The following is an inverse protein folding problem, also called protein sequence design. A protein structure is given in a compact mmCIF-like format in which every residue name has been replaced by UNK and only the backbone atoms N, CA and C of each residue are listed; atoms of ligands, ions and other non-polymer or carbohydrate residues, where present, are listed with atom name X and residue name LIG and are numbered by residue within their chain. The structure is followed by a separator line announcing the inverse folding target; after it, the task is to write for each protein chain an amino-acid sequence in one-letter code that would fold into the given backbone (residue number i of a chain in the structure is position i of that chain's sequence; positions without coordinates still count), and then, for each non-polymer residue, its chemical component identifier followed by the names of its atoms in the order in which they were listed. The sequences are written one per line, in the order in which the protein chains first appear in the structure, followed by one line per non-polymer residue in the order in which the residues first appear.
data_IF_389294930344
#
_entry.id   IF_389294930344
#
_cell.length_a   1.000
_cell.length_b   1.000
_cell.length_c   1.000
_cell.angle_alpha   90.00
_cell.angle_beta   90.00
_cell.angle_gamma   90.00
#
_symmetry.space_group_name_H-M   'P 1'
#
loop_
_entity.id
_entity.type
_entity.pdbx_description
1 polymer ?
#
# COMPACT_ATOMS: atom_id res chain seq x y z
N UNK A 1 7.27 -33.93 63.99
CA UNK A 1 6.33 -34.08 62.23
C UNK A 1 6.48 -32.91 61.73
N UNK A 2 7.28 -32.84 60.79
CA UNK A 2 7.74 -31.29 60.47
C UNK A 2 7.30 -30.90 59.09
N UNK A 3 6.63 -29.80 58.75
CA UNK A 3 6.33 -29.42 57.80
C UNK A 3 6.82 -28.48 56.54
N UNK A 4 6.72 -28.92 55.46
CA UNK A 4 7.15 -28.97 54.39
C UNK A 4 6.88 -27.38 53.51
N UNK A 5 7.79 -26.65 53.35
CA UNK A 5 6.94 -25.45 52.24
C UNK A 5 7.72 -26.00 51.36
N UNK A 6 6.68 -25.69 49.83
CA UNK A 6 6.92 -26.04 48.69
C UNK A 6 6.79 -24.48 47.80
N UNK A 7 8.34 -24.10 47.46
CA UNK A 7 9.03 -23.39 46.66
C UNK A 7 8.38 -23.46 45.22
N UNK A 8 7.55 -22.89 44.32
CA UNK A 8 7.38 -22.44 43.16
C UNK A 8 8.44 -21.45 42.47
N UNK A 9 9.29 -21.84 41.64
CA UNK A 9 10.08 -21.16 41.08
C UNK A 9 9.52 -21.14 39.37
N UNK A 10 9.08 -19.87 39.41
CA UNK A 10 8.64 -19.43 38.04
C UNK A 10 9.98 -19.02 37.29
N UNK A 11 10.62 -19.58 36.01
CA UNK A 11 11.41 -19.58 35.42
C UNK A 11 10.46 -18.07 34.52
N UNK A 12 11.06 -17.00 34.35
CA UNK A 12 10.64 -15.78 33.57
C UNK A 12 11.68 -15.91 32.39
N UNK A 13 10.98 -16.74 31.03
CA UNK A 13 11.52 -16.58 30.32
C UNK A 13 11.27 -14.86 29.41
N UNK A 14 12.37 -14.07 29.45
CA UNK A 14 12.83 -12.60 28.74
C UNK A 14 13.28 -13.08 27.57
N UNK A 15 12.30 -12.64 26.39
CA UNK A 15 12.56 -12.90 24.80
C UNK A 15 13.81 -11.72 24.42
N UNK A 16 14.66 -12.59 24.12
CA UNK A 16 15.90 -11.86 23.60
C UNK A 16 15.84 -11.34 21.91
N UNK A 17 15.39 -10.12 22.03
CA UNK A 17 14.97 -9.83 20.88
C UNK A 17 16.25 -9.59 19.97
N UNK A 18 16.12 -10.53 18.77
CA UNK A 18 17.23 -10.60 17.93
C UNK A 18 16.82 -9.36 16.45
N UNK A 19 18.06 -9.38 16.91
CA UNK A 19 17.51 -7.32 15.45
C UNK A 19 18.26 -8.54 13.91
N UNK A 20 16.85 -8.65 13.16
CA UNK A 20 16.99 -9.10 11.91
C UNK A 20 17.68 -8.43 11.44
N UNK A 21 18.92 -8.98 10.98
CA UNK A 21 19.69 -7.42 9.38
C UNK A 21 18.82 -7.29 8.45
N UNK A 22 19.30 -6.45 8.09
CA UNK A 22 17.94 -5.37 6.89
C UNK A 22 18.46 -6.33 5.15
N UNK A 23 16.91 -6.69 4.76
CA UNK A 23 17.28 -7.19 3.57
C UNK A 23 18.02 -6.11 2.34
N UNK A 24 18.34 -6.97 1.62
CA UNK A 24 19.26 -6.23 0.36
C UNK A 24 18.00 -5.14 -0.28
N UNK A 25 17.96 -4.04 -0.30
CA UNK A 25 17.26 -3.42 -1.00
C UNK A 25 16.81 -3.86 -2.49
N UNK A 26 15.50 -3.42 -2.87
CA UNK A 26 14.96 -3.97 -3.94
C UNK A 26 15.52 -3.94 -5.26
N UNK A 27 15.73 -4.11 -6.49
CA UNK A 27 16.19 -3.69 -7.74
C UNK A 27 14.92 -2.93 -7.80
N UNK A 28 15.91 -2.01 -8.73
CA UNK A 28 14.44 -0.99 -9.20
C UNK A 28 14.62 -1.07 -11.00
N UNK A 29 13.94 -1.04 -11.62
CA UNK A 29 13.75 -1.34 -12.97
C UNK A 29 14.08 0.11 -13.75
N UNK A 30 14.77 0.54 -14.65
CA UNK A 30 14.90 1.12 -14.90
C UNK A 30 13.26 2.30 -15.61
N UNK A 31 13.33 3.42 -16.50
CA UNK A 31 12.34 3.76 -16.71
C UNK A 31 12.70 4.36 -18.04
N UNK A 32 12.22 4.61 -19.41
CA UNK A 32 12.19 4.88 -20.46
C UNK A 32 11.39 6.05 -20.72
N UNK A 33 11.85 7.12 -21.13
CA UNK A 33 10.66 8.32 -21.77
C UNK A 33 11.80 9.24 -22.46
N UNK A 34 10.83 9.58 -23.66
CA UNK A 34 11.38 10.18 -25.07
C UNK A 34 12.99 9.91 -25.44
N UNK A 35 13.63 8.71 -25.48
CA UNK A 35 14.78 8.56 -25.58
C UNK A 35 15.89 8.32 -24.90
N UNK A 36 15.56 8.29 -23.66
CA UNK A 36 16.59 8.88 -22.61
C UNK A 36 15.89 7.97 -21.10
N UNK A 37 16.78 6.93 -20.57
CA UNK A 37 16.07 5.90 -20.01
C UNK A 37 17.04 6.32 -18.32
N UNK A 38 16.30 6.86 -17.93
CA UNK A 38 16.21 6.95 -16.35
C UNK A 38 16.84 5.79 -15.51
N UNK A 39 17.73 5.63 -14.40
CA UNK A 39 17.96 4.66 -13.52
C UNK A 39 18.19 5.39 -12.23
N UNK A 40 17.96 4.52 -11.30
CA UNK A 40 18.37 4.47 -10.03
C UNK A 40 19.19 3.86 -8.93
N UNK A 41 20.78 3.68 -9.17
CA UNK A 41 21.30 3.73 -8.76
C UNK A 41 21.55 3.12 -6.56
N UNK A 42 21.96 2.07 -6.62
CA UNK A 42 22.50 1.21 -5.26
C UNK A 42 23.67 2.57 -5.14
N UNK A 43 23.70 2.85 -4.16
CA UNK A 43 24.86 3.55 -3.78
C UNK A 43 25.14 3.43 -2.17
N UNK A 44 25.80 3.89 -1.60
CA UNK A 44 26.38 4.36 0.22
C UNK A 44 25.26 4.34 0.65
N UNK A 45 24.39 4.52 0.60
CA UNK A 45 22.80 4.80 1.28
C UNK A 45 22.60 6.00 1.94
N UNK A 46 23.56 6.88 1.55
CA UNK A 46 23.47 8.35 2.16
C UNK A 46 22.41 9.34 1.82
N UNK A 47 22.47 8.92 0.06
CA UNK A 47 21.76 9.92 -0.46
C UNK A 47 20.62 8.96 -1.63
N UNK A 48 20.01 9.11 -2.17
CA UNK A 48 18.66 8.60 -2.92
C UNK A 48 19.18 9.44 -4.58
N UNK A 49 19.76 8.74 -5.39
CA UNK A 49 19.61 9.71 -6.19
C UNK A 49 19.37 8.83 -7.66
N UNK A 50 18.85 9.54 -9.69
CA UNK A 50 18.34 9.13 -10.22
C UNK A 50 19.55 9.58 -11.25
N UNK A 51 19.62 8.90 -12.04
CA UNK A 51 20.72 9.18 -13.37
C UNK A 51 19.98 8.87 -14.74
N UNK A 52 19.80 9.83 -15.85
CA UNK A 52 19.54 9.95 -17.35
C UNK A 52 20.55 9.71 -18.05
N UNK A 53 20.12 8.70 -19.32
CA UNK A 53 21.24 8.24 -19.63
C UNK A 53 20.68 7.91 -20.97
N UNK A 54 21.34 8.78 -22.11
CA UNK A 54 21.02 8.56 -23.73
C UNK A 54 21.06 7.17 -24.26
N UNK A 55 19.61 6.90 -24.79
CA UNK A 55 19.85 5.41 -24.90
C UNK A 55 20.50 4.79 -26.17
N UNK A 56 20.51 5.89 -26.98
CA UNK A 56 21.21 5.66 -28.43
C UNK A 56 22.80 5.50 -28.50
N UNK A 57 23.26 6.23 -27.53
CA UNK A 57 24.75 6.71 -27.61
C UNK A 57 25.64 5.96 -25.67
N UNK A 58 24.51 5.78 -25.18
CA UNK A 58 24.86 5.28 -23.96
C UNK A 58 25.58 6.40 -22.81
N UNK A 59 25.46 7.53 -23.08
CA UNK A 59 26.15 8.31 -22.58
C UNK A 59 25.02 9.06 -21.14
N UNK A 60 25.99 9.47 -20.04
CA UNK A 60 25.07 9.84 -19.08
C UNK A 60 24.91 11.45 -19.70
N UNK A 61 23.68 11.93 -19.03
CA UNK A 61 23.06 13.26 -19.76
C UNK A 61 23.50 14.18 -18.53
N UNK A 62 22.59 13.50 -17.30
CA UNK A 62 22.53 14.22 -15.81
C UNK A 62 22.62 13.11 -14.54
N UNK A 63 22.45 13.51 -12.95
CA UNK A 63 22.35 12.58 -12.14
C UNK A 63 21.87 14.11 -11.39
N UNK A 64 20.54 13.45 -10.70
CA UNK A 64 19.93 14.31 -9.42
C UNK A 64 19.92 13.21 -8.55
N UNK A 65 20.43 14.30 -7.23
CA UNK A 65 20.12 14.13 -6.02
C UNK A 65 18.34 14.02 -5.55
N UNK A 66 17.66 13.17 -5.56
CA UNK A 66 16.30 12.92 -5.13
C UNK A 66 16.16 13.27 -3.32
N UNK A 67 16.95 12.80 -2.55
CA UNK A 67 16.73 13.13 -1.52
C UNK A 67 17.89 12.70 -0.71
N UNK A 68 18.40 12.91 0.91
CA UNK A 68 19.38 12.57 1.42
C UNK A 68 18.93 11.84 2.98
N UNK A 69 19.60 10.51 3.29
CA UNK A 69 19.28 10.72 4.10
C UNK A 69 20.16 11.14 5.38
N UNK A 70 19.24 11.40 6.51
CA UNK A 70 20.00 12.13 8.02
C UNK A 70 20.42 10.50 8.82
N UNK A 71 21.84 10.56 8.94
CA UNK A 71 22.34 9.01 9.67
C UNK A 71 22.02 10.19 11.36
N UNK A 72 21.86 9.07 12.56
CA UNK A 72 22.51 10.00 13.50
C UNK A 72 23.71 8.49 13.95
N UNK A 73 24.78 9.40 13.83
CA UNK A 73 26.00 8.69 13.94
C UNK A 73 25.99 7.37 15.48
N UNK A 74 25.01 7.57 16.46
CA UNK A 74 24.52 7.08 17.45
C UNK A 74 23.95 5.80 16.98
N UNK A 75 23.42 5.28 15.93
CA UNK A 75 22.70 4.20 15.21
C UNK A 75 23.65 3.42 14.22
N UNK A 76 23.43 2.33 14.10
CA UNK A 76 24.03 1.43 12.78
C UNK A 76 23.46 1.96 11.44
N UNK A 77 24.34 2.92 10.86
CA UNK A 77 23.89 3.35 9.68
C UNK A 77 23.39 2.85 8.30
N UNK A 78 23.42 1.13 8.25
CA UNK A 78 22.36 0.58 7.51
C UNK A 78 21.31 -0.03 7.71
N UNK A 79 21.17 0.12 8.85
CA UNK A 79 19.42 0.79 9.29
C UNK A 79 18.85 1.89 9.36
N UNK A 80 19.29 2.77 8.64
CA UNK A 80 18.81 4.10 8.71
C UNK A 80 18.60 4.45 6.94
N UNK A 81 19.16 4.01 6.19
CA UNK A 81 19.14 3.67 4.59
C UNK A 81 17.82 4.27 4.36
N UNK A 82 17.34 4.73 3.46
CA UNK A 82 16.24 4.39 2.81
C UNK A 82 16.47 5.01 1.41
N UNK A 83 16.27 3.69 0.26
CA UNK A 83 16.68 3.91 -0.84
C UNK A 83 15.90 4.10 -1.98
N UNK A 84 15.33 4.28 -3.11
CA UNK A 84 14.81 4.52 -4.03
C UNK A 84 14.07 2.71 -4.25
N UNK A 85 12.95 3.18 -4.30
CA UNK A 85 12.21 1.31 -4.41
C UNK A 85 11.65 1.34 -5.95
N UNK A 86 11.03 2.46 -6.67
CA UNK A 86 10.65 2.43 -8.20
C UNK A 86 10.62 4.19 -8.56
N UNK A 87 11.03 3.61 -10.05
CA UNK A 87 10.66 4.67 -10.99
C UNK A 87 9.08 4.55 -11.97
N UNK A 88 8.41 5.97 -12.06
CA UNK A 88 7.19 5.60 -13.01
C UNK A 88 7.07 7.26 -14.32
N UNK A 89 6.66 7.00 -14.93
CA UNK A 89 6.71 8.19 -15.81
C UNK A 89 5.28 8.29 -15.73
N UNK A 90 4.64 9.59 -15.39
CA UNK A 90 2.84 9.66 -15.31
C UNK A 90 3.36 11.31 -15.54
N UNK A 91 2.66 11.88 -17.23
CA UNK A 91 2.20 12.64 -17.52
C UNK A 91 3.06 13.88 -17.83
N UNK A 92 4.66 12.70 -17.87
CA UNK A 92 5.51 13.86 -18.58
C UNK A 92 6.67 13.70 -16.98
N UNK A 93 6.09 13.78 -15.92
CA UNK A 93 6.80 13.72 -14.83
C UNK A 93 7.41 12.53 -13.90
N UNK A 94 8.34 12.23 -13.75
CA UNK A 94 9.36 11.00 -13.09
C UNK A 94 8.78 11.22 -11.65
N UNK A 95 7.69 10.31 -11.60
CA UNK A 95 7.53 9.75 -10.31
C UNK A 95 8.94 8.99 -9.40
N UNK A 96 8.97 8.85 -8.68
CA UNK A 96 10.03 8.49 -7.65
C UNK A 96 10.13 7.92 -6.38
N UNK A 97 9.57 6.79 -5.54
CA UNK A 97 8.92 6.05 -4.57
C UNK A 97 10.16 5.84 -3.71
N UNK A 98 10.02 6.23 -2.56
CA UNK A 98 11.14 5.57 -1.80
C UNK A 98 10.67 4.37 -0.72
N UNK A 99 11.60 3.83 -0.13
CA UNK A 99 11.32 2.22 0.59
C UNK A 99 10.72 2.75 1.66
N UNK A 100 10.08 3.72 2.16
CA UNK A 100 9.21 4.38 3.27
C UNK A 100 7.94 4.92 2.69
N UNK A 101 7.94 5.03 1.28
CA UNK A 101 6.72 5.05 0.55
C UNK A 101 6.24 6.61 0.08
N UNK A 102 7.51 7.66 0.63
CA UNK A 102 7.53 9.00 0.07
C UNK A 102 7.62 9.17 -1.54
N UNK A 103 6.98 10.01 -2.01
CA UNK A 103 6.86 10.13 -3.48
C UNK A 103 6.97 11.51 -3.40
N UNK A 104 8.24 11.45 -4.50
CA UNK A 104 8.80 12.54 -5.08
C UNK A 104 8.56 12.90 -6.99
N UNK A 105 8.31 13.94 -6.71
CA UNK A 105 7.96 14.13 -8.26
C UNK A 105 8.92 15.04 -9.10
N UNK A 106 9.48 14.85 -9.74
CA UNK A 106 10.38 15.00 -10.98
C UNK A 106 10.25 15.98 -11.91
N UNK A 107 10.49 17.23 -12.39
CA UNK A 107 9.57 17.31 -13.56
C UNK A 107 11.33 17.71 -14.47
N UNK A 108 11.29 16.56 -15.30
CA UNK A 108 12.30 16.04 -16.27
C UNK A 108 12.99 17.01 -16.86
N UNK A 109 12.27 17.85 -17.11
CA UNK A 109 12.74 19.87 -17.55
C UNK A 109 13.42 20.87 -16.93
N UNK A 110 12.85 21.02 -15.77
CA UNK A 110 13.23 22.02 -15.01
C UNK A 110 14.27 21.59 -13.78
N UNK A 111 13.82 20.13 -13.64
CA UNK A 111 14.95 19.02 -12.48
C UNK A 111 14.67 19.82 -11.33
N UNK A 112 13.38 20.44 -11.10
CA UNK A 112 12.60 20.60 -9.92
C UNK A 112 12.23 19.44 -9.43
N UNK A 113 12.37 19.12 -8.05
CA UNK A 113 11.74 17.89 -7.18
C UNK A 113 10.69 18.84 -6.14
N UNK A 114 8.85 18.34 -6.78
CA UNK A 114 8.39 18.49 -5.28
C UNK A 114 8.18 17.23 -4.77
N UNK A 115 8.39 16.99 -2.98
CA UNK A 115 8.28 16.11 -2.69
C UNK A 115 6.45 15.88 -2.27
N UNK A 116 5.87 15.09 -2.42
CA UNK A 116 4.74 15.10 -1.85
C UNK A 116 4.88 14.27 -0.63
N UNK A 117 4.46 15.00 0.88
CA UNK A 117 4.01 14.31 1.86
C UNK A 117 3.08 14.04 1.97
N UNK A 118 2.39 13.15 1.44
CA UNK A 118 0.99 12.38 1.93
C UNK A 118 0.98 12.13 3.03
N UNK A 119 1.14 12.70 4.11
CA UNK A 119 0.74 12.86 5.72
C UNK A 119 -0.04 14.19 5.64
N UNK A 120 -1.37 14.13 5.41
CA UNK A 120 -2.44 15.10 6.17
C UNK A 120 -1.89 16.55 6.22
N UNK A 121 -2.30 17.67 4.92
CA UNK A 121 -3.19 18.85 5.02
C UNK A 121 -4.00 19.26 4.25
N UNK A 122 -4.87 19.93 4.37
CA UNK A 122 -6.26 19.91 3.60
C UNK A 122 -6.52 19.54 1.74
N UNK A 123 -7.29 19.13 1.16
CA UNK A 123 -7.33 19.50 0.07
C UNK A 123 -7.29 20.63 -0.95
N UNK A 124 -6.43 20.84 -2.08
CA UNK A 124 -7.10 21.79 -2.96
C UNK A 124 -8.30 21.34 -3.10
N UNK A 125 -9.40 21.52 -2.54
CA UNK A 125 -10.73 21.12 -3.38
C UNK A 125 -11.33 19.28 -3.42
N UNK A 126 -11.86 19.23 -2.24
CA UNK A 126 -12.54 17.40 -2.13
C UNK A 126 -13.08 17.56 -3.73
N UNK A 127 -13.89 18.94 -4.35
CA UNK A 127 -14.44 18.73 -5.23
C UNK A 127 -13.78 18.63 -6.33
N UNK A 128 -12.22 18.59 -6.35
CA UNK A 128 -11.03 17.83 -7.23
C UNK A 128 -11.09 16.25 -7.10
N UNK A 129 -10.76 16.00 -6.39
CA UNK A 129 -11.32 14.46 -5.53
C UNK A 129 -12.68 13.78 -5.97
N UNK A 130 -13.40 14.53 -6.41
CA UNK A 130 -14.74 13.79 -6.59
C UNK A 130 -14.83 14.05 -7.83
N UNK A 131 -14.08 15.10 -8.51
CA UNK A 131 -14.11 14.51 -10.32
C UNK A 131 -13.45 14.01 -11.23
N UNK A 132 -12.68 12.90 -9.86
CA UNK A 132 -11.79 11.77 -10.79
C UNK A 132 -12.13 10.61 -10.11
N UNK A 133 -13.87 9.78 -9.06
CA UNK A 133 -13.92 9.40 -8.36
C UNK A 133 -14.70 8.66 -9.78
N UNK A 134 -14.62 7.11 -9.63
CA UNK A 134 -15.41 6.28 -10.45
C UNK A 134 -16.78 6.45 -10.29
N UNK A 135 -17.37 6.83 -11.55
CA UNK A 135 -18.95 6.90 -10.93
C UNK A 135 -19.50 6.18 -10.67
N UNK A 136 -19.43 4.55 -10.60
CA UNK A 136 -19.55 3.81 -9.42
C UNK A 136 -19.64 4.32 -7.95
N UNK A 137 -18.54 5.12 -7.63
CA UNK A 137 -18.36 5.41 -6.12
C UNK A 137 -19.42 6.21 -5.83
N UNK A 138 -19.15 7.56 -6.52
CA UNK A 138 -19.87 9.07 -6.88
C UNK A 138 -21.51 8.68 -6.94
N UNK A 139 -22.18 7.51 -7.77
CA UNK A 139 -23.56 7.05 -7.74
C UNK A 139 -23.39 6.29 -6.52
N UNK A 140 -22.73 5.57 -5.94
CA UNK A 140 -23.17 4.75 -4.52
C UNK A 140 -22.78 5.81 -3.47
N UNK A 141 -22.58 7.01 -2.69
CA UNK A 141 -21.90 7.83 -1.98
C UNK A 141 -23.41 9.13 -2.52
N UNK A 142 -23.26 9.27 -3.83
CA UNK A 142 -24.61 10.50 -3.41
C UNK A 142 -26.04 9.92 -3.70
N UNK A 143 -26.25 8.82 -4.03
CA UNK A 143 -27.53 8.25 -4.29
C UNK A 143 -27.72 6.62 -4.05
N UNK A 144 -26.78 6.21 -3.58
CA UNK A 144 -26.94 4.73 -3.03
C UNK A 144 -26.41 4.64 -1.74
N UNK A 145 -26.62 3.17 -1.83
CA UNK A 145 -26.52 2.46 -0.51
C UNK A 145 -25.22 3.34 0.79
N UNK A 146 -24.16 4.18 0.37
CA UNK A 146 -23.64 4.33 0.73
C UNK A 146 -23.74 6.15 1.60
N UNK A 147 -24.71 6.56 0.87
CA UNK A 147 -24.93 8.07 1.09
C UNK A 147 -24.88 8.73 2.52
N UNK A 148 -25.85 7.28 3.20
CA UNK A 148 -26.76 8.49 4.76
C UNK A 148 -25.60 7.72 5.88
N UNK A 149 -24.73 6.81 5.74
CA UNK A 149 -23.83 6.17 6.50
C UNK A 149 -22.47 6.53 6.49
N UNK A 150 -22.23 6.12 5.03
CA UNK A 150 -20.20 6.44 4.90
C UNK A 150 -20.19 7.60 4.43
N UNK A 151 -18.37 7.84 4.70
CA UNK A 151 -17.82 8.66 3.52
C UNK A 151 -16.75 7.93 3.09
N UNK A 152 -16.67 8.52 1.84
CA UNK A 152 -15.09 8.38 1.26
C UNK A 152 -13.93 8.31 1.89
N UNK A 153 -12.94 7.50 2.01
CA UNK A 153 -11.77 7.54 3.27
C UNK A 153 -10.60 7.45 2.49
N UNK A 154 -9.67 8.89 2.16
CA UNK A 154 -8.70 9.12 1.51
C UNK A 154 -7.39 8.84 2.22
N UNK A 155 -7.47 8.04 3.35
CA UNK A 155 -6.55 7.63 4.48
C UNK A 155 -5.28 6.92 3.30
N UNK A 156 -5.52 6.46 2.73
CA UNK A 156 -4.24 5.45 2.01
C UNK A 156 -4.86 5.71 0.39
N UNK A 157 -3.77 5.43 -0.35
CA UNK A 157 -3.55 6.23 -1.42
C UNK A 157 -3.03 4.61 -2.80
N UNK A 158 -3.33 4.02 -3.67
CA UNK A 158 -4.91 4.99 -3.93
C UNK A 158 -5.62 4.46 -2.86
N UNK A 159 -7.15 5.40 -2.89
CA UNK A 159 -7.94 5.09 -2.13
C UNK A 159 -9.01 4.67 -2.72
N UNK A 160 -9.14 3.70 -4.21
CA UNK A 160 -10.09 2.47 -4.60
C UNK A 160 -8.96 1.89 -5.43
N UNK A 161 -9.61 1.08 -5.49
CA UNK A 161 -8.92 -0.12 -6.60
C UNK A 161 -9.80 -0.86 -7.70
N UNK A 162 -9.59 -1.08 -8.90
CA UNK A 162 -10.41 -1.93 -9.73
C UNK A 162 -10.38 -3.69 -10.12
N UNK A 163 -10.82 -4.41 -10.11
CA UNK A 163 -10.97 -5.58 -10.10
C UNK A 163 -11.97 -6.43 -10.25
N UNK A 164 -12.12 -7.71 -10.55
CA UNK A 164 -13.33 -8.46 -10.71
C UNK A 164 -13.41 -9.31 -9.56
N UNK A 165 -13.51 -8.49 -8.37
CA UNK A 165 -13.42 -8.90 -6.81
C UNK A 165 -14.55 -10.30 -6.51
N UNK A 166 -15.60 -10.09 -7.26
CA UNK A 166 -16.92 -11.17 -6.93
C UNK A 166 -16.58 -12.42 -8.60
N UNK A 167 -15.90 -12.04 -9.21
CA UNK A 167 -15.70 -13.32 -10.13
C UNK A 167 -16.75 -12.89 -11.34
N UNK A 168 -18.12 -12.02 -11.52
CA UNK A 168 -18.50 -12.17 -12.49
C UNK A 168 -18.31 -11.66 -13.79
N UNK A 169 -17.03 -11.52 -14.25
CA UNK A 169 -16.19 -10.57 -14.68
C UNK A 169 -16.30 -9.28 -15.43
N UNK A 170 -17.43 -8.64 -14.54
CA UNK A 170 -17.36 -7.48 -14.61
C UNK A 170 -16.42 -6.45 -14.16
N UNK A 171 -15.59 -5.66 -14.24
CA UNK A 171 -15.11 -4.67 -13.39
C UNK A 171 -15.73 -4.36 -11.93
N UNK A 172 -15.20 -4.49 -10.96
CA UNK A 172 -15.57 -3.92 -9.70
C UNK A 172 -14.92 -2.73 -9.04
N UNK A 173 -15.29 -1.93 -8.18
CA UNK A 173 -14.47 -0.92 -7.20
C UNK A 173 -15.04 -1.11 -6.10
N UNK A 174 -13.32 -1.41 -5.18
CA UNK A 174 -13.48 -1.12 -3.73
C UNK A 174 -13.14 0.24 -3.42
N UNK A 175 -13.04 0.65 -2.60
CA UNK A 175 -12.90 1.90 -2.38
C UNK A 175 -12.90 2.00 -0.62
N UNK A 176 -11.92 2.75 0.38
CA UNK A 176 -11.89 3.12 1.59
C UNK A 176 -13.12 3.54 1.57
N UNK A 177 -13.67 3.28 3.46
CA UNK A 177 -15.02 3.96 3.50
C UNK A 177 -14.39 4.44 4.83
N UNK A 178 -15.31 5.28 5.69
CA UNK A 178 -15.71 5.59 6.67
C UNK A 178 -17.17 6.10 7.42
N UNK A 179 -17.48 4.89 8.34
CA UNK A 179 -19.00 4.85 8.82
C UNK A 179 -19.14 6.12 9.43
N UNK A 180 -19.56 7.02 9.56
CA UNK A 180 -20.44 8.41 10.12
C UNK A 180 -20.34 8.32 11.34
N UNK A 181 -20.86 7.41 11.99
CA UNK A 181 -21.72 7.24 13.10
C UNK A 181 -20.41 6.47 14.46
N UNK A 182 -19.49 5.49 13.83
CA UNK A 182 -18.31 5.73 14.79
C UNK A 182 -17.00 5.85 14.30
N UNK A 183 -16.88 6.66 13.17
CA UNK A 183 -15.58 6.97 12.94
C UNK A 183 -14.89 5.74 12.43
N UNK A 184 -15.18 4.12 12.41
CA UNK A 184 -14.82 3.02 11.82
C UNK A 184 -14.51 3.15 10.13
N UNK A 185 -12.91 2.31 10.04
CA UNK A 185 -12.42 2.62 8.49
C UNK A 185 -12.80 1.17 8.19
N UNK A 186 -13.23 1.03 6.82
CA UNK A 186 -13.19 -0.24 6.33
C UNK A 186 -12.75 -0.32 4.61
N UNK A 187 -13.84 -1.01 3.83
CA UNK A 187 -13.91 -1.69 2.50
C UNK A 187 -15.50 -1.49 2.04
N UNK A 188 -15.77 -0.35 1.05
CA UNK A 188 -16.96 -0.58 0.56
C UNK A 188 -16.77 -1.54 -1.09
N UNK A 189 -17.37 -2.59 -1.41
CA UNK A 189 -16.91 -3.49 -2.77
C UNK A 189 -18.20 -3.08 -3.77
N UNK A 190 -18.30 -2.10 -4.67
CA UNK A 190 -18.90 -2.05 -5.44
C UNK A 190 -18.92 -2.91 -6.71
N UNK A 191 -20.20 -3.79 -6.51
CA UNK A 191 -19.68 -4.79 -7.86
C UNK A 191 -20.52 -3.70 -8.99
N UNK A 192 -19.89 -4.10 -10.22
CA UNK A 192 -19.61 -3.43 -11.73
C UNK A 192 -20.79 -3.72 -12.29
N UNK A 193 -21.49 -5.06 -12.10
CA UNK A 193 -22.51 -5.61 -13.01
C UNK A 193 -23.83 -5.11 -12.50
N UNK A 194 -23.77 -5.28 -10.69
CA UNK A 194 -25.15 -5.02 -9.86
C UNK A 194 -25.21 -3.07 -9.44
N UNK A 195 -24.65 -2.77 -9.43
CA UNK A 195 -23.97 -1.93 -8.08
C UNK A 195 -24.71 -2.39 -6.54
N UNK A 196 -24.16 -3.21 -6.74
CA UNK A 196 -24.62 -4.34 -5.22
C UNK A 196 -23.25 -3.69 -4.29
N UNK A 197 -23.58 -3.12 -3.25
CA UNK A 197 -22.27 -2.56 -2.02
C UNK A 197 -22.44 -3.88 -1.19
N UNK A 198 -20.93 -3.88 -0.68
CA UNK A 198 -21.00 -5.00 -0.07
C UNK A 198 -19.88 -3.98 1.20
N UNK A 199 -19.95 -4.00 2.37
CA UNK A 199 -19.03 -3.39 3.67
C UNK A 199 -18.53 -4.71 4.56
N UNK A 200 -16.87 -4.45 4.10
CA UNK A 200 -16.04 -5.61 5.09
C UNK A 200 -15.05 -4.19 5.93
N UNK A 201 -15.12 -4.69 7.18
CA UNK A 201 -14.85 -3.41 8.42
C UNK A 201 -15.94 -2.53 8.40
N UNK A 202 -15.61 -0.95 8.61
CA UNK A 202 -16.40 -0.13 8.84
C UNK A 202 -17.67 -0.05 9.60
N UNK A 203 -17.58 -1.16 10.68
CA UNK A 203 -18.88 -1.83 12.02
C UNK A 203 -19.12 -3.20 11.14
N UNK A 204 -18.85 -3.79 10.59
CA UNK A 204 -18.96 -5.25 10.12
C UNK A 204 -17.86 -5.89 10.08
N UNK A 205 -17.88 -6.81 10.74
CA UNK A 205 -16.91 -7.51 11.13
C UNK A 205 -16.27 -8.65 9.80
N UNK A 206 -14.75 -8.61 9.98
CA UNK A 206 -14.81 -9.53 8.91
C UNK A 206 -13.32 -10.87 8.58
N UNK A 207 -13.50 -11.99 9.73
CA UNK A 207 -12.58 -12.68 10.19
C UNK A 207 -11.70 -12.38 11.54
N UNK A 208 -10.46 -12.00 10.97
CA UNK A 208 -9.05 -11.75 11.56
C UNK A 208 -9.34 -9.96 11.37
N UNK A 209 -9.69 -9.63 10.65
CA UNK A 209 -9.38 -8.03 10.30
C UNK A 209 -10.03 -7.19 11.50
N UNK A 210 -11.52 -7.71 11.90
CA UNK A 210 -11.95 -7.26 13.12
C UNK A 210 -13.28 -6.16 12.55
N UNK A 211 -13.22 -5.18 12.76
CA UNK A 211 -14.70 -4.55 12.23
C UNK A 211 -14.42 -3.15 12.14
N UNK A 212 -13.07 -2.72 12.25
CA UNK A 212 -11.96 -1.24 12.22
C UNK A 212 -10.82 -1.88 11.60
N UNK A 213 -10.76 -1.20 10.25
CA UNK A 213 -9.49 -0.89 9.93
C UNK A 213 -8.39 -0.45 9.66
N UNK A 214 -8.70 0.32 10.74
CA UNK A 214 -7.44 1.50 11.01
C UNK A 214 -6.10 1.06 11.29
N UNK A 215 -5.87 -0.22 11.20
CA UNK A 215 -4.64 -1.23 11.93
C UNK A 215 -4.01 -1.09 10.68
N UNK A 216 -4.67 -1.33 9.40
CA UNK A 216 -4.05 -1.30 7.81
C UNK A 216 -3.27 -0.12 7.23
N UNK A 217 -2.08 -0.23 6.75
CA UNK A 217 -1.47 0.59 6.01
C UNK A 217 -1.09 0.56 4.61
N UNK A 218 -1.27 -0.15 4.19
CA UNK A 218 -1.50 -0.88 2.82
C UNK A 218 -2.31 -1.62 1.88
N UNK A 219 -2.83 -1.53 0.94
CA UNK A 219 -3.64 -2.40 0.27
C UNK A 219 -3.12 -2.31 -1.19
N UNK A 220 -3.33 -3.27 -2.01
CA UNK A 220 -2.90 -3.60 -3.15
C UNK A 220 -3.76 -4.56 -3.81
N UNK A 221 -4.42 -4.33 -5.14
CA UNK A 221 -5.02 -5.98 -5.74
C UNK A 221 -4.01 -6.74 -6.36
N UNK A 222 -4.39 -8.08 -5.42
CA UNK A 222 -3.81 -9.12 -6.30
C UNK A 222 -4.54 -9.96 -6.88
N UNK A 223 -4.18 -9.91 -7.95
CA UNK A 223 -4.89 -10.48 -9.32
C UNK A 223 -5.25 -12.00 -9.31
N UNK A 224 -6.02 -13.02 -10.25
CA UNK A 224 -5.87 -14.21 -10.47
C UNK A 224 -4.67 -14.64 -11.32
N UNK A 225 -4.94 -13.88 -12.22
CA UNK A 225 -3.05 -13.88 -13.20
C UNK A 225 -2.19 -14.32 -12.56
N UNK A 226 -1.86 -13.80 -11.33
CA UNK A 226 -0.97 -14.25 -10.79
C UNK A 226 -0.37 -15.11 -9.86
N UNK A 227 -1.49 -16.12 -9.82
CA UNK A 227 -2.01 -17.22 -9.09
C UNK A 227 -1.77 -18.86 -10.12
N UNK A 228 -1.29 -18.41 -11.38
CA UNK A 228 -1.07 -19.43 -12.33
C UNK A 228 0.28 -20.65 -11.85
N UNK A 229 0.99 -20.00 -10.77
CA UNK A 229 2.51 -20.26 -10.77
C UNK A 229 2.27 -21.38 -9.27
N UNK A 230 1.12 -20.73 -8.37
CA UNK A 230 1.48 -21.00 -6.72
C UNK A 230 0.92 -22.11 -6.70
N UNK A 231 1.06 -23.20 -6.25
CA UNK A 231 0.01 -24.77 -6.08
C UNK A 231 -0.49 -24.43 -4.74
N UNK A 232 -0.14 -23.45 -3.61
CA UNK A 232 -0.89 -23.83 -2.23
C UNK A 232 -1.82 -22.30 -1.97
N UNK A 233 -2.21 -21.72 -2.70
CA UNK A 233 -2.69 -20.59 -2.00
C UNK A 233 -4.66 -20.74 -2.29
N UNK A 234 -5.54 -21.05 -1.10
CA UNK A 234 -7.27 -21.22 -1.43
C UNK A 234 -7.41 -21.08 -2.39
N UNK A 235 -8.53 -21.71 -2.61
CA UNK A 235 -9.08 -21.47 -3.86
C UNK A 235 -9.94 -20.01 -3.88
N UNK A 236 -10.06 -19.60 -4.15
CA UNK A 236 -11.25 -18.29 -4.31
C UNK A 236 -10.85 -18.04 -5.90
N UNK A 237 -12.64 -17.44 -6.16
CA UNK A 237 -13.03 -16.86 -7.42
C UNK A 237 -12.57 -15.27 -7.60
N UNK A 238 -12.19 -14.86 -8.44
CA UNK A 238 -12.04 -13.46 -8.66
C UNK A 238 -10.68 -13.36 -8.50
N UNK A 239 -10.46 -11.69 -8.56
CA UNK A 239 -9.48 -10.61 -7.60
C UNK A 239 -9.49 -10.55 -6.37
N UNK A 240 -8.56 -10.50 -5.21
CA UNK A 240 -8.19 -10.44 -4.30
C UNK A 240 -7.77 -9.23 -4.10
N UNK A 241 -8.05 -8.34 -2.41
CA UNK A 241 -7.17 -7.71 -1.60
C UNK A 241 -6.21 -7.35 -0.75
N UNK A 242 -5.16 -7.72 -1.02
CA UNK A 242 -4.53 -7.89 -0.13
C UNK A 242 -3.91 -6.68 0.19
N UNK A 243 -4.40 -6.99 2.09
CA UNK A 243 -4.33 -5.81 2.93
C UNK A 243 -3.51 -5.92 3.92
N UNK A 244 -2.72 -4.93 4.94
CA UNK A 244 -1.63 -5.60 5.59
C UNK A 244 -1.40 -4.12 6.14
N UNK A 245 -0.49 -4.80 7.51
CA UNK A 245 0.27 -3.51 8.20
C UNK A 245 1.67 -4.13 8.03
N UNK A 246 2.52 -2.85 7.89
CA UNK A 246 3.79 -2.87 7.78
C UNK A 246 4.50 -3.75 9.30
N UNK A 247 5.23 -4.63 8.95
CA UNK A 247 5.75 -5.09 9.79
C UNK A 247 5.43 -6.23 10.59
N UNK A 248 3.88 -6.17 10.99
CA UNK A 248 3.11 -7.37 11.83
C UNK A 248 2.25 -8.27 10.71
N UNK A 249 1.97 -8.11 9.48
CA UNK A 249 1.46 -9.20 8.90
C UNK A 249 0.71 -9.15 7.86
N UNK A 250 -0.02 -9.64 7.23
CA UNK A 250 -1.15 -9.13 5.93
C UNK A 250 -2.45 -10.02 5.82
N UNK A 251 -3.23 -9.91 4.94
CA UNK A 251 -4.54 -11.00 4.67
C UNK A 251 -4.76 -10.91 3.11
N UNK A 252 -5.71 -11.44 2.52
CA UNK A 252 -6.33 -11.37 1.62
C UNK A 252 -7.84 -11.54 2.23
N UNK A 253 -8.89 -10.49 1.13
CA UNK A 253 -9.78 -10.97 1.27
C UNK A 253 -10.34 -11.15 -0.15
N UNK A 254 -11.07 -12.07 -0.14
CA UNK A 254 -11.46 -12.90 -1.86
C UNK A 254 -12.82 -13.57 -1.28
N UNK A 255 -13.08 -13.34 -3.00
CA UNK A 255 -14.34 -14.49 -2.81
C UNK A 255 -14.49 -15.28 -2.84
N UNK A 256 -15.70 -16.35 -2.36
CA UNK A 256 -15.06 -17.63 -2.11
C UNK A 256 -16.60 -18.31 -2.85
N UNK A 257 -18.04 -17.76 -3.75
CA UNK A 257 -18.55 -17.76 -4.66
C UNK A 257 -19.76 -17.47 -4.00
N UNK A 258 -19.70 -17.04 -2.81
CA UNK A 258 -20.76 -16.69 -1.67
C UNK A 258 -20.88 -15.34 -1.11
N UNK A 259 -19.37 -15.16 -0.43
CA UNK A 259 -19.28 -14.05 -0.17
C UNK A 259 -17.89 -13.89 0.07
N UNK A 260 -17.24 -12.72 0.65
CA UNK A 260 -15.88 -12.14 0.67
C UNK A 260 -15.48 -12.98 2.13
N UNK A 261 -14.60 -13.24 2.14
CA UNK A 261 -13.73 -14.27 3.07
C UNK A 261 -12.33 -13.60 3.58
N UNK A 262 -11.79 -13.87 4.62
CA UNK A 262 -10.40 -13.24 5.08
C UNK A 262 -9.71 -14.48 5.21
N UNK A 263 -8.64 -14.49 4.16
CA UNK A 263 -7.86 -15.60 4.66
C UNK A 263 -6.14 -14.75 5.44
N UNK A 264 -5.58 -14.82 6.05
CA UNK A 264 -4.28 -14.21 6.96
C UNK A 264 -3.01 -14.88 5.98
N UNK A 265 -2.32 -14.32 5.70
CA UNK A 265 -1.10 -13.96 5.43
C UNK A 265 0.49 -13.92 6.21
N UNK A 266 0.51 -14.88 7.18
CA UNK A 266 1.55 -14.67 7.70
C UNK A 266 0.98 -13.82 9.30
N UNK A 267 1.97 -13.75 10.41
CA UNK A 267 2.08 -13.93 11.56
C UNK A 267 3.45 -12.42 11.46
#
# INVERSE_FOLDING_TARGET
MTRGVLIVCAAVLVPCLVFAKRGAPAKVEPVIDQGIRYIAPKDDGRRAYIEAWDVRTNKKLWELTVFTNRIDPKLEEDVQWVFIKALEIRDGTLMVTSERGKTYQVDLTTKAITQSELSWSPPPDAATQLNNIPEAIEKAITNGPLAKNYDVSFRLNPFYLHGDFNADGKIDVAALVKQRSTGKLGIAIIHGATNKVTILGAGTAIGNGGDDFEWMDSWQLYSKARRAGERSVPQFQGDALLVSKSEAGSALICWNGKRYAWLQQGD
#
